data_IF_657091658837
#
_entry.id   IF_657091658837
#
_cell.length_a   1.000
_cell.length_b   1.000
_cell.length_c   1.000
_cell.angle_alpha   90.00
_cell.angle_beta   90.00
_cell.angle_gamma   90.00
#
_symmetry.space_group_name_H-M   'P 1'
#
loop_
_entity.id
_entity.type
_entity.pdbx_description
1 polymer ?
#
# COMPACT_ATOMS: atom_id res chain seq x y z
N UNK A 1 21.88 -2.40 7.30
CA UNK A 1 20.94 -0.69 6.80
C UNK A 1 19.45 -1.16 7.44
N UNK A 2 18.40 -0.60 8.02
CA UNK A 2 17.36 -0.74 9.03
C UNK A 2 16.29 0.60 8.28
N UNK A 3 15.20 0.41 8.35
CA UNK A 3 13.53 1.08 7.54
C UNK A 3 13.28 1.11 8.99
N UNK A 4 12.68 2.31 9.06
CA UNK A 4 11.53 1.91 10.25
C UNK A 4 9.98 2.57 9.36
N UNK A 5 9.35 1.29 9.09
CA UNK A 5 7.96 1.69 8.64
C UNK A 5 7.14 2.05 9.87
N UNK A 6 6.09 2.60 9.58
CA UNK A 6 5.00 2.98 10.57
C UNK A 6 3.72 2.56 9.76
N UNK A 7 2.89 1.73 10.39
CA UNK A 7 1.30 1.30 9.93
C UNK A 7 0.84 2.54 10.86
N UNK A 8 -0.35 3.07 10.42
CA UNK A 8 -1.44 4.06 11.16
C UNK A 8 -2.79 3.44 10.39
N UNK A 9 -3.39 3.32 11.29
CA UNK A 9 -5.24 2.36 11.18
C UNK A 9 -5.70 3.72 10.97
N UNK A 10 -5.91 4.99 11.05
CA UNK A 10 -6.50 6.30 10.67
C UNK A 10 -5.60 7.26 10.29
N UNK A 11 -6.59 8.31 9.71
CA UNK A 11 -5.86 10.10 9.53
C UNK A 11 -5.77 10.62 11.20
N UNK A 12 -6.39 9.91 12.00
CA UNK A 12 -6.67 10.56 13.66
C UNK A 12 -5.25 11.31 14.42
N UNK A 13 -4.33 10.06 14.27
CA UNK A 13 -3.04 10.78 14.89
C UNK A 13 -2.21 11.92 14.20
N UNK A 14 -2.34 12.10 12.91
CA UNK A 14 -1.41 13.32 12.10
C UNK A 14 -1.43 14.37 13.68
N UNK A 15 -2.03 14.83 14.46
CA UNK A 15 -2.49 15.99 14.74
C UNK A 15 -1.71 15.55 16.12
N UNK A 16 -1.41 14.02 16.38
CA UNK A 16 -0.27 13.79 17.59
C UNK A 16 1.13 13.50 17.29
N UNK A 17 1.61 12.97 17.79
CA UNK A 17 3.42 12.40 18.43
C UNK A 17 3.36 11.08 17.21
N UNK A 18 3.84 10.89 15.83
CA UNK A 18 4.32 9.78 15.40
C UNK A 18 5.84 9.63 15.65
N UNK A 19 6.19 8.46 15.73
CA UNK A 19 7.09 7.90 15.87
C UNK A 19 8.47 7.86 15.17
N UNK A 20 9.84 8.51 15.24
CA UNK A 20 10.42 8.98 13.85
C UNK A 20 10.06 7.66 12.95
N UNK A 21 10.17 7.61 12.04
CA UNK A 21 10.16 6.81 10.82
C UNK A 21 10.33 7.47 9.21
N UNK A 22 10.72 6.11 8.27
CA UNK A 22 11.29 6.70 7.04
C UNK A 22 9.97 6.46 6.45
N UNK A 23 9.32 6.00 6.48
CA UNK A 23 7.70 5.72 5.73
C UNK A 23 6.57 5.43 6.68
N UNK A 24 5.52 6.08 6.43
CA UNK A 24 4.29 6.42 6.89
C UNK A 24 3.51 5.72 5.65
N UNK A 25 2.56 4.45 6.36
CA UNK A 25 1.71 4.26 5.64
C UNK A 25 -0.23 4.27 6.15
N UNK A 26 -0.79 4.58 5.51
CA UNK A 26 -2.11 4.69 5.96
C UNK A 26 -2.92 3.57 5.01
N UNK A 27 -4.51 3.42 5.73
CA UNK A 27 -5.04 2.15 5.14
C UNK A 27 -6.11 3.02 3.97
N UNK A 28 -6.59 2.23 3.22
CA UNK A 28 -7.32 2.61 2.17
C UNK A 28 -8.23 3.25 2.58
N UNK A 29 -8.76 4.29 1.86
CA UNK A 29 -9.79 4.83 1.95
C UNK A 29 -9.76 5.61 3.26
N UNK A 30 -9.07 6.37 3.48
CA UNK A 30 -8.60 6.66 5.19
C UNK A 30 -9.58 7.58 5.68
N UNK A 31 -10.31 8.63 5.11
CA UNK A 31 -11.36 9.41 5.33
C UNK A 31 -12.50 8.87 5.71
N UNK A 32 -12.56 7.70 6.13
CA UNK A 32 -14.31 7.33 6.23
C UNK A 32 -15.03 5.70 5.56
N UNK A 33 -14.04 5.41 4.83
CA UNK A 33 -13.90 4.25 4.16
C UNK A 33 -15.51 4.46 2.70
N UNK A 34 -15.81 3.30 2.65
CA UNK A 34 -17.08 2.87 1.44
C UNK A 34 -18.12 3.66 2.55
N UNK A 35 -18.39 3.73 3.50
CA UNK A 35 -19.50 4.57 4.20
C UNK A 35 -19.50 5.51 4.29
N UNK A 36 -18.60 6.22 4.34
CA UNK A 36 -18.34 7.74 3.61
C UNK A 36 -19.18 8.03 2.37
N UNK A 37 -18.49 7.27 1.62
CA UNK A 37 -18.65 7.62 -0.14
C UNK A 37 -20.23 7.53 -0.14
N UNK A 38 -20.73 5.95 0.71
CA UNK A 38 -22.21 6.00 0.25
C UNK A 38 -23.30 7.20 0.53
N UNK A 39 -22.81 8.22 1.66
CA UNK A 39 -23.42 8.97 1.90
C UNK A 39 -22.98 10.29 1.47
N UNK A 40 -22.62 10.66 0.07
CA UNK A 40 -21.78 11.57 -0.81
C UNK A 40 -20.78 12.49 -0.17
N UNK A 41 -20.24 11.59 1.06
CA UNK A 41 -19.11 12.28 1.83
C UNK A 41 -17.60 11.44 1.31
N UNK A 42 -16.71 12.21 1.86
CA UNK A 42 -14.83 11.20 1.68
C UNK A 42 -14.20 11.35 0.10
N UNK A 43 -14.90 12.50 -0.33
CA UNK A 43 -14.26 12.81 -1.60
C UNK A 43 -13.61 14.11 -1.96
N UNK A 44 -12.06 14.10 -2.88
CA UNK A 44 -11.17 15.38 -2.53
C UNK A 44 -10.77 15.37 -4.16
N UNK A 45 -10.31 16.60 -3.75
CA UNK A 45 -9.09 16.75 -4.68
C UNK A 45 -8.05 17.44 -4.40
N UNK A 46 -6.58 17.31 -5.29
CA UNK A 46 -5.16 17.29 -5.24
C UNK A 46 -4.71 18.36 -4.29
N UNK A 47 -5.55 19.45 -3.79
CA UNK A 47 -5.18 20.55 -2.80
C UNK A 47 -6.23 21.13 -1.51
N UNK A 48 -7.07 20.13 -1.60
CA UNK A 48 -7.83 19.83 -0.34
C UNK A 48 -7.22 20.08 0.94
N UNK A 49 -7.30 20.68 2.31
CA UNK A 49 -7.44 20.38 3.43
C UNK A 49 -6.32 18.94 3.88
N UNK A 50 -7.87 17.71 3.66
CA UNK A 50 -7.97 16.65 3.79
C UNK A 50 -6.44 16.16 3.31
N UNK A 51 -6.31 16.20 2.07
CA UNK A 51 -4.70 15.56 1.01
C UNK A 51 -3.88 16.43 1.83
N UNK A 52 -3.97 17.38 1.84
CA UNK A 52 -2.76 18.53 2.64
C UNK A 52 -2.13 18.52 3.75
N UNK A 53 -3.21 17.58 4.70
CA UNK A 53 -2.66 16.85 5.83
C UNK A 53 -1.23 15.64 5.81
N UNK A 54 -1.43 14.95 4.72
CA UNK A 54 -0.57 14.06 4.09
C UNK A 54 0.94 15.23 3.91
N UNK A 55 0.59 16.12 3.21
CA UNK A 55 1.76 16.67 2.35
C UNK A 55 2.54 16.95 3.92
N UNK A 56 2.26 18.00 4.26
CA UNK A 56 2.67 18.61 5.85
C UNK A 56 2.52 17.28 6.74
N UNK A 57 2.38 15.81 6.79
CA UNK A 57 2.92 14.92 7.88
C UNK A 57 4.27 14.59 7.14
N UNK A 58 4.48 14.25 6.10
CA UNK A 58 5.67 14.51 4.91
C UNK A 58 6.75 15.22 5.66
N UNK A 59 6.11 16.92 5.49
CA UNK A 59 7.55 17.90 5.70
C UNK A 59 8.05 17.93 7.38
N UNK A 60 6.92 17.65 8.66
CA UNK A 60 6.36 17.43 9.71
C UNK A 60 7.80 16.36 10.22
N UNK A 61 7.47 15.57 9.74
CA UNK A 61 8.07 14.39 9.85
C UNK A 61 9.42 13.76 9.62
N UNK A 62 9.83 14.33 8.40
CA UNK A 62 10.71 14.22 7.55
C UNK A 62 10.88 13.33 6.63
N UNK A 63 9.84 12.36 6.30
CA UNK A 63 9.51 10.77 5.81
C UNK A 63 8.67 10.79 4.83
N UNK A 64 8.97 9.50 3.97
CA UNK A 64 8.10 9.49 2.84
C UNK A 64 6.63 9.04 3.40
N UNK A 65 5.71 9.51 3.14
CA UNK A 65 4.16 9.69 3.39
C UNK A 65 3.49 8.87 2.92
N UNK A 66 2.63 7.63 2.49
CA UNK A 66 1.88 7.05 1.67
C UNK A 66 0.45 7.17 2.27
N UNK A 67 -0.34 8.02 1.59
CA UNK A 67 -1.36 8.47 2.35
C UNK A 67 -2.54 7.44 1.85
N UNK A 68 -2.71 6.29 1.86
CA UNK A 68 -3.31 4.85 1.93
C UNK A 68 -3.59 4.91 0.88
N UNK A 69 -5.24 5.63 0.37
CA UNK A 69 -5.84 5.97 -0.16
C UNK A 69 -6.98 6.76 0.20
N UNK A 70 -7.18 7.74 -1.10
CA UNK A 70 -8.48 8.74 -1.29
C UNK A 70 -9.12 8.28 -2.04
N UNK A 71 -10.26 9.15 -2.28
CA UNK A 71 -11.37 9.26 -3.14
C UNK A 71 -10.97 10.22 -4.04
N UNK A 72 -10.09 10.30 -4.65
CA UNK A 72 -9.87 11.39 -5.27
C UNK A 72 -10.71 12.24 -6.99
N UNK A 73 -11.29 13.34 -6.74
CA UNK A 73 -11.85 13.98 -7.62
C UNK A 73 -10.43 14.24 -9.28
N UNK A 74 -10.34 14.03 -9.94
CA UNK A 74 -10.07 14.48 -10.76
C UNK A 74 -10.48 15.56 -11.98
N UNK A 75 -10.08 16.40 -12.96
CA UNK A 75 -9.67 17.29 -13.45
C UNK A 75 -10.86 17.21 -14.54
N UNK A 76 -11.49 15.84 -14.95
CA UNK A 76 -12.03 15.46 -15.99
C UNK A 76 -13.82 15.39 -14.85
N UNK A 77 -13.52 15.47 -13.50
CA UNK A 77 -14.58 15.12 -12.41
C UNK A 77 -15.20 13.88 -12.77
N UNK A 78 -14.41 12.85 -12.87
CA UNK A 78 -14.04 11.19 -12.86
C UNK A 78 -13.20 11.28 -11.06
N UNK A 79 -13.97 10.40 -10.21
CA UNK A 79 -13.36 9.73 -9.27
C UNK A 79 -12.57 8.35 -9.50
N UNK A 80 -10.99 8.62 -8.62
CA UNK A 80 -10.50 7.20 -8.77
C UNK A 80 -10.06 6.74 -7.21
N UNK A 81 -9.88 5.55 -6.78
CA UNK A 81 -9.39 5.46 -5.64
C UNK A 81 -8.06 5.47 -5.39
N UNK A 82 -7.30 6.45 -4.70
CA UNK A 82 -5.67 6.85 -5.39
C UNK A 82 -4.90 6.88 -4.21
N UNK A 83 -3.52 6.14 -4.24
CA UNK A 83 -2.84 6.16 -3.36
C UNK A 83 -1.63 7.23 -3.52
N UNK A 84 -1.59 8.67 -2.95
CA UNK A 84 -0.88 9.16 -3.11
C UNK A 84 0.68 9.09 -2.03
N UNK A 85 1.86 9.55 -2.55
CA UNK A 85 3.18 9.80 -2.02
C UNK A 85 3.67 10.84 -1.70
N UNK A 86 3.81 11.18 -0.96
CA UNK A 86 4.45 12.44 -0.69
C UNK A 86 5.62 12.50 -0.01
N UNK A 87 6.63 13.34 0.00
CA UNK A 87 7.64 13.50 0.23
C UNK A 87 8.31 15.29 0.10
N UNK A 88 8.67 15.77 1.68
CA UNK A 88 8.88 17.44 1.84
C UNK A 88 7.87 18.06 1.35
N UNK A 89 6.67 17.86 1.74
CA UNK A 89 5.60 18.21 1.12
C UNK A 89 5.26 18.34 -0.72
N UNK A 90 6.18 17.34 -1.61
CA UNK A 90 5.31 17.19 -2.64
C UNK A 90 4.95 15.83 -2.90
N UNK A 91 4.30 15.97 -3.98
CA UNK A 91 3.66 14.64 -3.83
C UNK A 91 4.78 13.96 -5.38
N UNK A 92 5.01 12.55 -5.06
CA UNK A 92 6.28 12.30 -5.77
C UNK A 92 5.65 10.90 -6.30
N UNK A 93 4.89 10.66 -6.24
CA UNK A 93 3.97 9.08 -7.23
C UNK A 93 2.61 9.09 -6.26
N UNK A 94 2.04 8.80 -7.61
CA UNK A 94 0.08 8.63 -7.62
C UNK A 94 0.36 6.80 -7.96
N UNK A 95 -0.68 6.27 -7.53
CA UNK A 95 -1.20 4.94 -7.84
C UNK A 95 -3.05 5.05 -7.95
N UNK A 96 -3.19 4.87 -9.09
CA UNK A 96 -5.12 4.79 -8.84
C UNK A 96 -5.57 3.21 -8.88
N UNK A 97 -6.22 2.74 -8.00
CA UNK A 97 -6.38 1.06 -8.35
C UNK A 97 -6.31 0.80 -9.13
N UNK A 98 -6.38 -0.46 -9.71
CA UNK A 98 -6.38 -1.09 -10.76
C UNK A 98 -7.62 -2.12 -11.07
N UNK A 99 -7.88 -2.97 -10.01
CA UNK A 99 -8.89 -3.88 -9.89
C UNK A 99 -9.70 -3.21 -9.22
N UNK A 100 -11.25 -3.08 -9.51
CA UNK A 100 -11.98 -2.27 -8.94
C UNK A 100 -13.18 -3.27 -8.42
N UNK A 101 -13.20 -4.23 -6.63
CA UNK A 101 -13.91 -4.68 -6.15
C UNK A 101 -15.37 -4.86 -6.60
N UNK A 102 -16.08 -4.95 -7.11
CA UNK A 102 -17.59 -5.22 -7.44
C UNK A 102 -18.26 -5.63 -6.64
N UNK A 103 -17.95 -6.29 -5.33
CA UNK A 103 -18.92 -6.67 -4.47
C UNK A 103 -19.53 -5.24 -3.29
N UNK A 104 -17.85 -4.55 -3.25
CA UNK A 104 -18.54 -3.19 -2.87
C UNK A 104 -18.77 -2.09 -3.88
N UNK A 105 -18.75 -2.53 -4.71
CA UNK A 105 -19.73 -1.32 -5.45
C UNK A 105 -18.52 -0.24 -6.14
N UNK A 106 -17.17 -0.79 -6.11
CA UNK A 106 -16.33 -0.23 -6.71
C UNK A 106 -16.47 0.56 -8.19
N UNK A 107 -17.08 -0.03 -8.92
CA UNK A 107 -16.76 0.10 -9.91
C UNK A 107 -17.88 1.45 -10.47
N UNK A 108 -18.59 1.04 -9.67
CA UNK A 108 -20.26 2.88 -9.41
C UNK A 108 -19.82 3.63 -9.57
N UNK A 109 -18.43 4.14 -8.29
CA UNK A 109 -18.09 5.12 -7.62
C UNK A 109 -16.38 5.59 -8.42
N UNK A 110 -15.81 5.08 -8.70
CA UNK A 110 -14.48 4.81 -9.49
C UNK A 110 -14.13 4.91 -10.70
N UNK A 111 -13.20 5.17 -11.28
CA UNK A 111 -12.72 4.62 -12.44
C UNK A 111 -11.72 4.06 -12.52
N UNK A 112 -11.47 2.90 -13.15
CA UNK A 112 -9.83 2.04 -12.40
C UNK A 112 -8.74 2.69 -13.23
N UNK A 113 -7.25 2.47 -12.77
CA UNK A 113 -6.27 2.95 -12.66
C UNK A 113 -6.01 1.83 -14.06
N UNK A 114 -4.51 2.20 -14.90
CA UNK A 114 -4.26 1.11 -16.05
C UNK A 114 -2.60 1.53 -15.84
N UNK A 115 -1.78 2.25 -14.60
CA UNK A 115 -0.27 2.14 -14.68
C UNK A 115 -0.21 1.46 -13.16
N UNK A 116 1.05 0.64 -13.34
CA UNK A 116 1.44 0.66 -11.95
C UNK A 116 2.76 0.58 -12.18
N UNK A 117 3.56 1.66 -11.18
CA UNK A 117 5.25 2.17 -11.24
C UNK A 117 5.77 2.55 -9.79
N UNK A 118 6.91 1.69 -9.69
CA UNK A 118 7.43 1.90 -8.91
C UNK A 118 8.15 3.60 -8.25
N UNK A 119 8.31 3.88 -6.73
CA UNK A 119 9.33 5.02 -6.81
C UNK A 119 10.17 5.20 -5.29
N UNK A 120 10.92 5.98 -5.58
CA UNK A 120 12.43 6.00 -4.26
C UNK A 120 11.85 6.62 -3.00
N UNK A 121 12.31 5.57 -2.21
CA UNK A 121 12.39 6.12 -0.52
C UNK A 121 13.94 6.27 -0.31
N UNK A 122 14.01 7.42 0.65
CA UNK A 122 15.68 7.82 1.03
C UNK A 122 15.25 6.82 2.49
N UNK A 123 16.44 6.25 2.83
CA UNK A 123 16.45 5.96 3.83
C UNK A 123 18.22 5.89 4.13
N UNK A 124 18.87 6.64 5.35
CA UNK A 124 19.97 7.21 5.24
C UNK A 124 21.37 7.00 4.66
N UNK A 125 21.07 8.38 3.76
CA UNK A 125 21.62 8.14 2.58
C UNK A 125 21.40 7.78 1.44
N UNK A 126 20.71 6.31 1.69
CA UNK A 126 20.66 5.69 0.21
C UNK A 126 19.18 5.85 -0.40
N UNK A 127 18.62 5.07 -1.02
CA UNK A 127 17.33 5.38 -1.56
C UNK A 127 17.20 3.33 -1.75
N UNK A 128 15.90 3.19 -1.42
CA UNK A 128 15.49 2.33 -1.60
C UNK A 128 14.45 2.24 -2.91
N UNK A 129 13.59 1.28 -3.50
CA UNK A 129 12.73 1.24 -4.94
C UNK A 129 11.54 0.43 -3.79
N UNK A 130 10.71 1.20 -3.71
CA UNK A 130 8.86 0.57 -3.35
C UNK A 130 8.10 0.56 -3.89
N UNK A 131 6.95 0.16 -4.08
CA UNK A 131 5.87 0.32 -4.73
C UNK A 131 4.63 -0.01 -3.96
N UNK A 132 3.52 0.73 -4.22
CA UNK A 132 2.22 0.71 -3.40
C UNK A 132 1.01 -0.11 -4.78
N UNK A 133 0.26 -1.09 -4.49
CA UNK A 133 -1.31 -1.54 -4.82
C UNK A 133 -2.05 -1.70 -3.77
N UNK A 134 -3.08 -1.04 -4.14
CA UNK A 134 -4.78 -1.12 -3.11
C UNK A 134 -5.17 -2.18 -3.10
N UNK A 135 -5.52 -2.69 -1.90
CA UNK A 135 -6.13 -3.48 -1.18
C UNK A 135 -6.54 -5.05 -2.20
N UNK A 136 -7.71 -5.29 -2.94
CA UNK A 136 -8.13 -5.98 -3.91
C UNK A 136 -6.60 -6.18 -4.93
N UNK A 137 -5.94 -5.25 -5.42
CA UNK A 137 -4.92 -5.33 -5.97
C UNK A 137 -4.05 -6.51 -6.24
N UNK A 138 -4.02 -6.82 -4.23
CA UNK A 138 -3.82 -7.57 -4.00
C UNK A 138 -3.18 -9.21 -4.24
N UNK A 139 -5.20 -9.96 -4.69
CA UNK A 139 -5.48 -10.75 -5.54
C UNK A 139 -4.79 -11.38 -6.97
N UNK A 140 -4.32 -10.07 -7.23
CA UNK A 140 -3.65 -10.48 -9.10
C UNK A 140 -2.02 -10.09 -8.53
N UNK A 141 -1.58 -11.38 -8.68
CA UNK A 141 0.08 -11.45 -8.74
C UNK A 141 0.83 -10.90 -9.61
N UNK A 142 0.29 -10.33 -11.02
CA UNK A 142 0.46 -9.50 -11.70
C UNK A 142 1.05 -7.99 -11.27
N UNK A 143 0.96 -7.31 -10.59
CA UNK A 143 0.84 -5.88 -10.46
C UNK A 143 2.44 -6.31 -9.13
N UNK A 144 2.11 -7.21 -8.35
CA UNK A 144 3.51 -7.74 -7.75
C UNK A 144 4.45 -7.96 -8.52
N UNK A 145 4.70 -8.69 -9.45
CA UNK A 145 5.44 -9.23 -9.93
C UNK A 145 5.87 -8.09 -11.25
N UNK A 146 5.27 -6.97 -11.71
CA UNK A 146 5.64 -6.23 -12.23
C UNK A 146 6.23 -5.11 -11.47
N UNK A 147 6.17 -4.91 -10.62
CA UNK A 147 6.91 -3.95 -9.76
C UNK A 147 8.58 -4.17 -9.13
N UNK A 148 8.25 -5.45 -8.95
CA UNK A 148 9.40 -6.63 -8.89
C UNK A 148 10.54 -6.72 -9.61
N UNK A 149 9.64 -6.86 -10.82
CA UNK A 149 11.01 -6.44 -11.94
C UNK A 149 11.43 -5.23 -12.41
N UNK A 150 10.57 -4.19 -11.62
CA UNK A 150 11.30 -2.73 -11.67
C UNK A 150 11.97 -2.62 -10.41
N UNK A 151 12.70 -3.89 -9.82
CA UNK A 151 13.48 -3.91 -8.61
C UNK A 151 12.95 -3.24 -7.28
N UNK A 152 12.07 -3.30 -6.91
CA UNK A 152 11.32 -3.11 -5.42
C UNK A 152 11.87 -3.92 -4.55
N UNK A 153 11.78 -3.38 -3.18
CA UNK A 153 12.59 -4.21 -2.09
C UNK A 153 10.99 -4.13 -1.15
N UNK A 154 10.23 -3.08 -1.66
CA UNK A 154 8.93 -2.72 -0.11
C UNK A 154 7.74 -2.99 -1.08
N UNK A 155 6.76 -3.57 -0.87
CA UNK A 155 5.38 -3.66 -1.53
C UNK A 155 4.38 -3.25 -0.36
N UNK A 156 4.00 -2.31 -0.46
CA UNK A 156 2.92 -0.89 0.31
C UNK A 156 1.70 -1.65 -0.02
N UNK A 157 0.57 -1.74 1.02
CA UNK A 157 -0.40 -2.33 0.32
C UNK A 157 -1.60 -2.16 1.25
N UNK A 158 -1.73 -0.65 1.51
CA UNK A 158 -3.25 0.02 2.30
C UNK A 158 -4.75 -0.78 2.02
N UNK A 159 -5.15 -0.67 2.77
CA UNK A 159 -6.57 -1.94 2.49
C UNK A 159 -7.51 -1.53 3.82
N UNK A 160 -8.85 -1.90 3.08
CA UNK A 160 -9.84 -1.97 4.21
C UNK A 160 -10.21 -3.69 4.02
N UNK A 161 -9.74 -4.40 4.35
CA UNK A 161 -9.94 -6.04 3.96
C UNK A 161 -10.55 -6.58 5.68
N UNK A 162 -11.84 -7.12 5.41
CA UNK A 162 -12.54 -7.47 6.31
C UNK A 162 -12.29 -8.56 7.12
N UNK A 163 -12.19 -8.32 8.40
CA UNK A 163 -11.18 -9.61 9.26
C UNK A 163 -11.84 -10.98 9.42
N UNK A 164 -13.32 -11.26 8.81
CA UNK A 164 -13.71 -12.38 8.19
C UNK A 164 -12.61 -13.16 7.12
N UNK A 165 -12.20 -11.97 6.52
CA UNK A 165 -11.37 -13.00 5.38
C UNK A 165 -9.71 -12.83 5.51
N UNK A 166 -9.61 -12.79 6.68
CA UNK A 166 -8.20 -12.56 7.55
C UNK A 166 -7.61 -13.40 7.13
N UNK A 167 -7.19 -15.09 7.09
CA UNK A 167 -7.05 -15.79 6.40
C UNK A 167 -6.24 -15.52 4.58
N UNK A 168 -7.41 -15.39 4.03
CA UNK A 168 -7.12 -14.91 2.45
C UNK A 168 -6.01 -13.40 2.68
N UNK A 169 -6.02 -12.58 3.47
CA UNK A 169 -5.64 -11.47 3.61
C UNK A 169 -4.13 -12.09 3.86
N UNK A 170 -3.73 -12.53 5.03
CA UNK A 170 -2.19 -12.50 5.76
C UNK A 170 -1.70 -13.88 4.65
N UNK A 171 -2.22 -14.64 3.86
CA UNK A 171 -1.99 -15.79 2.76
C UNK A 171 -1.43 -14.76 1.69
N UNK A 172 -2.21 -14.02 1.16
CA UNK A 172 -1.81 -13.34 -0.13
C UNK A 172 -0.46 -12.30 0.19
N UNK A 173 -0.42 -11.55 1.25
CA UNK A 173 0.40 -10.63 1.73
C UNK A 173 2.13 -11.52 1.68
N UNK A 174 1.79 -13.08 2.38
CA UNK A 174 2.84 -13.47 2.40
C UNK A 174 3.11 -14.13 0.81
N UNK A 175 2.44 -14.50 0.44
CA UNK A 175 2.63 -14.95 -1.03
C UNK A 175 3.60 -13.90 -1.88
N UNK A 176 2.65 -12.55 -1.55
CA UNK A 176 3.82 -11.55 -2.29
C UNK A 176 5.31 -11.61 -1.99
N UNK A 177 5.63 -11.60 -0.99
CA UNK A 177 6.77 -11.77 -0.06
C UNK A 177 8.10 -12.43 -0.82
N UNK A 178 7.21 -14.04 -0.36
CA UNK A 178 8.31 -14.83 -1.14
C UNK A 178 8.52 -15.02 -2.38
N UNK A 179 7.01 -15.00 -3.32
CA UNK A 179 7.26 -15.04 -4.74
C UNK A 179 8.34 -13.88 -5.39
N UNK A 180 8.37 -12.63 -4.75
CA UNK A 180 8.82 -11.47 -5.46
C UNK A 180 10.38 -11.28 -4.86
N UNK A 181 10.33 -11.58 -2.97
CA UNK A 181 11.61 -11.57 -2.47
C UNK A 181 11.66 -10.15 -2.14
N UNK A 182 10.75 -9.81 -1.78
CA UNK A 182 10.20 -8.00 -0.76
C UNK A 182 9.95 -8.31 0.32
N UNK A 183 10.25 -7.28 1.24
CA UNK A 183 9.26 -6.91 1.91
C UNK A 183 7.60 -6.63 2.15
N UNK A 184 6.90 -6.82 2.26
CA UNK A 184 5.48 -6.58 2.48
C UNK A 184 4.92 -6.09 3.42
N UNK A 185 4.73 -4.71 3.31
CA UNK A 185 3.05 -4.53 4.13
C UNK A 185 2.21 -4.16 4.04
N UNK A 186 1.05 -4.95 4.51
CA UNK A 186 -0.59 -4.62 4.13
C UNK A 186 -0.66 -3.29 5.55
N UNK A 187 -1.48 -2.62 5.45
CA UNK A 187 -1.79 -1.86 6.10
C UNK A 187 -3.27 -1.49 6.28
N UNK A 188 -3.60 -2.41 7.34
CA UNK A 188 -5.42 -2.37 7.20
C UNK A 188 -5.97 -1.14 7.96
N UNK A 189 -7.19 -0.35 8.23
CA UNK A 189 -7.96 0.04 8.83
C UNK A 189 -7.94 -0.79 10.02
N UNK A 190 -8.25 0.69 11.01
CA UNK A 190 -8.32 0.38 12.41
C UNK A 190 -9.78 0.23 12.65
N UNK A 191 -10.90 0.19 12.01
CA UNK A 191 -12.42 0.47 12.01
C UNK A 191 -12.91 -0.73 12.19
N UNK A 192 -14.50 -0.64 11.70
CA UNK A 192 -15.32 -1.91 11.76
C UNK A 192 -15.60 -2.61 10.65
N UNK A 193 -14.66 -1.34 9.42
CA UNK A 193 -15.00 -2.06 7.82
C UNK A 193 -13.19 -2.86 7.95
N UNK A 194 -12.42 -2.73 8.46
CA UNK A 194 -11.01 -3.35 8.28
C UNK A 194 -10.27 -4.48 9.53
N UNK A 195 -9.95 -5.10 9.39
CA UNK A 195 -9.18 -5.73 9.78
C UNK A 195 -7.97 -6.21 10.69
N UNK A 196 -6.86 -6.29 10.41
CA UNK A 196 -5.36 -6.77 10.58
C UNK A 196 -4.23 -5.82 9.59
N UNK A 197 -3.39 -5.50 9.62
CA UNK A 197 -1.99 -5.03 9.90
C UNK A 197 -1.17 -6.19 9.74
N UNK A 198 -0.06 -6.17 8.51
CA UNK A 198 0.78 -7.52 8.94
C UNK A 198 2.34 -6.78 7.91
N UNK A 199 3.26 -7.27 8.79
CA UNK A 199 4.52 -7.21 8.07
C UNK A 199 5.36 -8.42 7.36
N UNK A 200 5.56 -8.55 6.25
CA UNK A 200 6.64 -9.91 5.82
C UNK A 200 7.84 -9.85 5.60
N UNK A 201 8.56 -10.41 6.03
CA UNK A 201 9.83 -10.49 5.20
C UNK A 201 10.38 -10.93 3.61
N UNK A 202 11.59 -10.95 3.50
CA UNK A 202 11.50 -11.32 1.61
C UNK A 202 11.14 -12.47 1.73
N UNK A 203 11.63 -13.69 3.01
CA UNK A 203 11.21 -15.17 2.90
C UNK A 203 9.56 -15.50 3.66
N UNK A 204 9.09 -14.32 3.72
CA UNK A 204 7.46 -14.64 4.38
C UNK A 204 7.22 -14.81 5.52
N UNK A 205 9.02 -14.23 6.57
CA UNK A 205 8.56 -14.78 7.80
C UNK A 205 7.91 -13.22 8.37
N UNK A 206 6.88 -13.73 9.43
CA UNK A 206 5.84 -12.39 9.85
C UNK A 206 7.02 -11.40 10.67
N UNK A 207 7.40 -10.62 10.40
CA UNK A 207 7.63 -9.32 11.02
C UNK A 207 6.54 -8.46 12.51
N UNK A 208 5.62 -8.26 11.94
CA UNK A 208 4.69 -7.51 12.49
C UNK A 208 2.84 -8.32 12.19
N UNK A 209 2.63 -8.71 12.99
CA UNK A 209 0.84 -8.61 13.16
C UNK A 209 0.10 -7.20 14.04
N UNK A 210 -0.78 -7.00 13.65
CA UNK A 210 -1.78 -5.92 15.03
C UNK A 210 -2.61 -6.65 15.55
N UNK A 211 -2.56 -8.18 15.02
CA UNK A 211 -3.70 -8.97 15.41
C UNK A 211 -3.53 -9.28 17.42
N UNK A 212 -2.25 -9.21 17.24
CA UNK A 212 -1.94 -10.09 18.63
C UNK A 212 -1.67 -8.57 19.19
N UNK A 213 -1.87 -8.16 20.37
CA UNK A 213 -1.76 -7.18 21.64
C UNK A 213 -2.39 -5.66 21.70
N UNK A 214 -2.40 -4.86 22.21
CA UNK A 214 -3.66 -3.68 22.45
C UNK A 214 -3.69 -3.05 21.14
N UNK A 215 -5.06 -2.74 20.61
CA UNK A 215 -5.81 -2.27 19.64
C UNK A 215 -4.92 -0.63 19.48
N UNK A 216 -3.90 -0.54 19.15
CA UNK A 216 -3.34 0.54 18.88
C UNK A 216 -3.47 0.83 17.15
N UNK A 217 -3.49 2.23 16.96
CA UNK A 217 -3.80 2.65 15.91
C UNK A 217 -2.36 2.75 14.75
N UNK A 218 -1.04 2.87 15.78
CA UNK A 218 0.16 3.31 15.21
C UNK A 218 0.41 2.45 15.71
N UNK A 219 1.98 1.46 14.79
CA UNK A 219 2.82 0.54 14.92
C UNK A 219 4.29 0.72 13.80
N UNK A 220 4.80 0.52 14.84
CA UNK A 220 6.31 0.97 13.98
C UNK A 220 6.99 -0.62 13.80
N UNK A 221 7.93 -0.72 12.88
CA UNK A 221 8.02 -2.36 12.27
C UNK A 221 9.66 -1.98 11.88
N UNK A 222 10.83 -2.50 12.17
CA UNK A 222 12.24 -2.44 11.82
C UNK A 222 12.54 -3.02 10.78
N UNK A 223 12.87 -2.82 9.42
CA UNK A 223 12.95 -3.50 8.52
C UNK A 223 14.63 -3.47 8.19
N UNK A 224 14.87 -4.86 8.63
CA UNK A 224 16.24 -5.06 7.90
C UNK A 224 16.32 -5.66 6.42
N UNK A 225 17.09 -4.62 5.50
CA UNK A 225 17.14 -4.58 4.59
C UNK A 225 18.35 -5.40 4.30
N UNK A 226 18.82 -6.56 4.83
CA UNK A 226 19.72 -7.18 4.78
C UNK A 226 19.15 -8.42 4.16
N UNK A 227 17.74 -8.56 4.90
CA UNK A 227 17.02 -9.91 4.56
C UNK A 227 16.66 -9.95 3.15
N UNK A 228 16.60 -8.73 2.56
CA UNK A 228 16.59 -8.91 0.57
C UNK A 228 17.79 -9.58 0.29
N UNK A 229 18.94 -9.57 0.66
CA UNK A 229 20.39 -9.91 0.25
C UNK A 229 20.10 -11.41 0.33
N UNK A 230 19.95 -11.39 1.76
CA UNK A 230 20.11 -12.93 1.78
C UNK A 230 19.11 -14.10 1.38
N UNK A 231 17.23 -13.20 0.95
CA UNK A 231 16.62 -14.14 0.00
C UNK A 231 17.32 -14.32 -1.17
N UNK A 232 17.63 -13.33 -1.93
CA UNK A 232 18.01 -13.27 -3.51
C UNK A 232 19.38 -14.03 -3.59
N UNK A 233 20.23 -14.82 -2.36
CA UNK A 233 21.54 -15.50 -2.95
C UNK A 233 20.84 -16.60 -2.45
N UNK A 234 19.75 -17.32 -2.14
CA UNK A 234 19.16 -18.71 -2.36
C UNK A 234 18.76 -18.95 -3.50
N UNK A 235 17.85 -17.96 -3.70
CA UNK A 235 16.78 -18.25 -4.70
C UNK A 235 16.66 -16.80 -5.78
N UNK A 236 16.96 -17.44 -6.97
CA UNK A 236 16.50 -15.86 -7.76
C UNK A 236 15.37 -15.37 -8.36
N UNK A 237 14.16 -15.48 -7.78
CA UNK A 237 12.88 -15.29 -8.60
C UNK A 237 12.59 -15.04 -9.48
N UNK A 238 12.90 -13.68 -9.45
CA UNK A 238 12.69 -12.70 -10.41
C UNK A 238 13.67 -13.08 -11.77
N UNK A 239 14.94 -13.14 -11.56
CA UNK A 239 16.02 -13.16 -12.44
C UNK A 239 15.59 -14.14 -13.51
N UNK A 240 15.07 -15.61 -12.48
CA UNK A 240 15.12 -16.93 -13.64
C UNK A 240 13.36 -16.97 -13.95
N UNK A 241 12.48 -16.06 -13.24
CA UNK A 241 11.22 -15.51 -14.44
C UNK A 241 11.42 -15.51 -15.54
N UNK A 242 10.72 -17.03 -16.45
CA UNK A 242 10.40 -16.19 -17.87
C UNK A 242 9.10 -16.03 -18.33
N UNK A 243 9.07 -14.96 -18.82
CA UNK A 243 7.86 -14.46 -19.50
C UNK A 243 7.94 -15.07 -20.75
N UNK A 244 6.78 -15.90 -20.86
CA UNK A 244 5.90 -16.64 -21.73
C UNK A 244 5.50 -15.26 -22.70
N UNK A 245 6.09 -15.69 -23.95
CA UNK A 245 5.20 -14.89 -25.61
C UNK A 245 3.73 -15.36 -25.45
N UNK A 246 2.70 -14.56 -25.65
CA UNK A 246 2.00 -14.88 -26.30
C UNK A 246 0.72 -15.69 -25.72
N UNK A 247 0.60 -15.86 -24.33
CA UNK A 247 -0.26 -15.91 -22.96
C UNK A 247 -1.43 -14.94 -23.86
N UNK A 248 -2.39 -14.59 -24.59
CA UNK A 248 -3.61 -14.14 -24.83
C UNK A 248 -4.38 -14.45 -23.72
N UNK A 249 -4.71 -13.63 -23.14
CA UNK A 249 -5.85 -14.07 -22.11
C UNK A 249 -7.76 -14.36 -23.26
N UNK A 250 -7.91 -14.74 -23.78
CA UNK A 250 -9.17 -14.53 -23.97
C UNK A 250 -10.47 -13.62 -23.44
N UNK A 251 -10.49 -12.97 -24.62
CA UNK A 251 -11.14 -11.68 -24.02
C UNK A 251 -12.67 -12.13 -23.20
N UNK A 252 -12.35 -11.68 -21.90
CA UNK A 252 -13.81 -11.49 -21.19
C UNK A 252 -15.23 -11.02 -22.13
N UNK A 253 -15.80 -12.21 -22.43
CA UNK A 253 -16.79 -12.22 -22.72
C UNK A 253 -17.92 -11.71 -22.15
N UNK A 254 -19.17 -10.52 -22.05
CA UNK A 254 -19.32 -9.63 -21.24
C UNK A 254 -20.19 -10.26 -19.81
#
# INVERSE_FOLDING_TARGET
>A
MKLRLTLIGDASPLSGKIPPSDVLLFPELVDGGYAALGRGAGTHRAGDPYVTLFQDASRKYRCTCVAGSVALRNFDGSLTNTSLVFRNGRCVHRYDKIHLFRPARDHRFFRAGSVVRSFLVPVKGRRIRAGVIICYDLRFPELGRMLAREGIQLLLVPARWPAVRDDAWQTLLKARAIENQVFVAGCDAADSEGGFSYVFDPMGRLLFSSREGPKRRIHTVLLDLRLLHEARRVHRNIRDAVMLRGATFPAKHG
#
